data_IF_118366847253
#
_entry.id   IF_118366847253
#
_cell.length_a   1.000
_cell.length_b   1.000
_cell.length_c   1.000
_cell.angle_alpha   90.00
_cell.angle_beta   90.00
_cell.angle_gamma   90.00
#
_symmetry.space_group_name_H-M   'P 1'
#
loop_
_entity.id
_entity.type
_entity.pdbx_description
1 polymer ?
#
# COMPACT_ATOMS: atom_id res chain seq x y z
N UNK A 1 -4.26 -0.57 21.13
CA UNK A 1 -5.76 -0.35 21.22
C UNK A 1 -5.92 0.07 22.60
N UNK A 2 -6.84 1.08 23.01
CA UNK A 2 -7.43 1.18 24.64
C UNK A 2 -8.81 -0.13 24.54
N UNK A 3 -9.38 -0.32 23.55
CA UNK A 3 -10.51 -0.84 23.72
C UNK A 3 -12.12 -0.12 24.36
N UNK A 4 -11.96 1.09 24.70
CA UNK A 4 -12.88 2.01 25.38
C UNK A 4 -13.21 3.29 24.93
N UNK A 5 -12.22 3.71 23.71
CA UNK A 5 -12.63 4.99 22.76
C UNK A 5 -13.53 4.57 21.92
N UNK A 6 -14.04 5.34 21.34
CA UNK A 6 -15.40 5.30 20.07
C UNK A 6 -14.65 4.58 18.94
N UNK A 7 -13.91 4.90 18.38
CA UNK A 7 -13.13 3.89 17.32
C UNK A 7 -13.21 2.46 17.68
N UNK A 8 -12.25 2.28 19.08
CA UNK A 8 -12.26 0.94 19.45
C UNK A 8 -13.78 0.25 19.24
N UNK A 9 -14.46 0.64 20.01
CA UNK A 9 -15.71 0.30 20.12
C UNK A 9 -16.58 0.07 19.07
N UNK A 10 -16.46 0.69 17.63
CA UNK A 10 -16.96 0.31 16.48
C UNK A 10 -16.15 0.00 15.60
N UNK A 11 -15.04 -0.97 16.11
CA UNK A 11 -14.19 -2.16 15.43
C UNK A 11 -13.18 -1.24 14.57
N UNK A 12 -12.72 -0.09 14.79
CA UNK A 12 -11.96 0.53 13.61
C UNK A 12 -10.61 1.02 15.13
N UNK A 13 -10.00 -0.15 15.91
CA UNK A 13 -8.80 -0.15 16.65
C UNK A 13 -7.44 0.10 15.83
N UNK A 14 -7.82 0.04 14.75
CA UNK A 14 -6.39 0.60 14.09
C UNK A 14 -6.29 2.26 14.00
N UNK A 15 -7.32 3.04 14.48
CA UNK A 15 -7.35 4.31 14.61
C UNK A 15 -7.74 5.01 16.20
N UNK A 16 -7.07 3.95 17.21
CA UNK A 16 -7.49 4.40 18.83
C UNK A 16 -6.91 5.70 19.06
N UNK A 17 -7.55 6.45 19.49
CA UNK A 17 -6.87 7.41 20.62
C UNK A 17 -5.60 7.55 21.50
N UNK A 18 -5.84 6.14 21.51
CA UNK A 18 -4.61 5.51 22.35
C UNK A 18 -3.87 4.24 21.80
N UNK A 19 -3.58 4.78 20.99
CA UNK A 19 -2.97 3.96 20.11
C UNK A 19 -1.23 3.97 19.96
N UNK A 20 -0.66 2.66 20.74
CA UNK A 20 1.03 2.58 20.81
C UNK A 20 1.02 1.31 19.59
N UNK A 21 1.93 2.01 19.16
CA UNK A 21 2.59 1.10 18.00
C UNK A 21 3.88 0.70 18.35
N UNK A 22 3.81 -0.97 17.75
CA UNK A 22 4.98 -1.39 18.58
C UNK A 22 6.32 -1.12 17.56
N UNK A 23 7.67 -1.25 18.36
CA UNK A 23 8.62 -0.56 17.54
C UNK A 23 8.79 1.38 17.46
N UNK A 24 7.39 1.77 17.93
CA UNK A 24 7.47 3.65 17.79
C UNK A 24 7.51 4.18 19.43
N UNK A 25 6.03 3.50 19.96
CA UNK A 25 5.55 4.12 21.19
C UNK A 25 5.91 3.14 22.30
N UNK A 26 6.14 1.65 21.98
CA UNK A 26 6.31 0.43 22.49
C UNK A 26 7.81 -0.12 21.73
N UNK A 27 8.20 -0.82 23.14
CA UNK A 27 9.39 -1.92 22.16
C UNK A 27 9.24 -2.46 21.21
N UNK A 28 10.00 -2.64 20.32
CA UNK A 28 9.92 -3.93 19.23
C UNK A 28 10.05 -5.29 18.69
N UNK A 29 10.28 -5.47 18.00
CA UNK A 29 10.10 -7.25 17.95
C UNK A 29 11.55 -7.27 17.19
N UNK A 30 12.61 -6.08 17.13
CA UNK A 30 13.68 -6.84 16.69
C UNK A 30 15.01 -7.46 18.18
N UNK A 31 14.62 -8.39 18.54
CA UNK A 31 15.16 -9.18 19.13
C UNK A 31 15.07 -10.40 19.02
N UNK A 32 16.01 -11.32 19.86
CA UNK A 32 15.71 -13.12 20.39
C UNK A 32 14.22 -13.58 20.49
N UNK A 33 13.39 -13.17 21.54
CA UNK A 33 12.69 -12.82 22.14
C UNK A 33 11.62 -11.77 22.23
N UNK A 34 10.12 -11.92 21.79
CA UNK A 34 9.38 -10.51 21.72
C UNK A 34 7.78 -11.43 22.32
N UNK A 35 7.58 -10.67 23.65
CA UNK A 35 6.03 -11.34 24.52
C UNK A 35 4.97 -10.22 23.88
N UNK A 36 3.96 -10.89 23.46
CA UNK A 36 2.68 -10.08 22.60
C UNK A 36 1.37 -10.90 22.69
N UNK A 37 0.40 -10.13 23.20
CA UNK A 37 -0.87 -10.34 23.74
C UNK A 37 -1.95 -11.44 22.07
N UNK A 38 -1.99 -12.68 22.90
CA UNK A 38 -1.89 -13.75 21.83
C UNK A 38 -3.12 -13.03 20.94
N UNK A 39 -4.08 -12.54 20.79
CA UNK A 39 -4.73 -12.23 20.40
C UNK A 39 -4.80 -10.51 19.27
N UNK A 40 -3.54 -10.71 18.92
CA UNK A 40 -2.60 -10.02 18.14
C UNK A 40 -2.11 -10.48 17.20
N UNK A 41 -1.79 -11.91 17.27
CA UNK A 41 -0.96 -12.79 16.61
C UNK A 41 -2.04 -13.36 15.35
N UNK A 42 -1.37 -13.53 14.17
CA UNK A 42 -2.05 -14.34 13.39
C UNK A 42 -1.05 -15.32 12.75
N UNK A 43 -1.68 -16.52 12.32
CA UNK A 43 -0.31 -17.80 12.52
C UNK A 43 -0.60 -17.71 10.90
N UNK A 44 0.35 -17.67 10.21
CA UNK A 44 0.96 -17.68 8.67
C UNK A 44 1.01 -19.52 8.34
N UNK A 45 1.12 -19.83 7.33
CA UNK A 45 0.90 -20.84 6.70
C UNK A 45 3.03 -21.55 7.02
N UNK A 46 2.85 -22.60 7.42
CA UNK A 46 4.14 -23.61 7.99
C UNK A 46 5.01 -22.67 6.82
N UNK A 47 4.36 -23.31 5.20
CA UNK A 47 5.63 -23.24 3.86
C UNK A 47 5.62 -21.96 3.89
N UNK A 48 5.14 -20.51 4.47
CA UNK A 48 5.46 -19.21 4.43
C UNK A 48 6.82 -18.88 4.73
N UNK A 49 7.85 -18.35 3.64
CA UNK A 49 9.57 -18.24 4.52
C UNK A 49 9.18 -16.92 5.43
N UNK A 50 9.74 -16.80 6.11
CA UNK A 50 10.07 -15.27 7.36
C UNK A 50 10.47 -14.14 6.36
N UNK A 51 10.76 -14.35 5.34
CA UNK A 51 10.64 -13.38 4.39
C UNK A 51 9.50 -12.60 3.92
N UNK A 52 8.53 -13.64 3.10
CA UNK A 52 7.41 -13.41 3.09
C UNK A 52 6.33 -13.16 3.90
N UNK A 53 6.74 -13.95 4.95
CA UNK A 53 5.98 -13.38 6.41
C UNK A 53 6.13 -11.68 7.13
N UNK A 54 7.07 -11.37 7.12
CA UNK A 54 7.02 -10.08 7.10
C UNK A 54 6.72 -8.83 6.79
N UNK A 55 6.50 -9.94 5.48
CA UNK A 55 5.62 -8.55 4.13
C UNK A 55 4.04 -8.80 4.12
N UNK A 56 3.23 -9.52 4.94
CA UNK A 56 2.08 -9.51 5.45
C UNK A 56 1.60 -8.51 6.07
N UNK A 57 2.62 -7.82 7.32
CA UNK A 57 2.11 -6.46 7.63
C UNK A 57 2.01 -5.22 6.37
N UNK A 58 2.56 -5.24 5.55
CA UNK A 58 2.52 -4.02 4.74
C UNK A 58 1.77 -4.50 3.47
N UNK A 59 1.67 -6.00 3.25
CA UNK A 59 0.54 -5.99 2.68
C UNK A 59 -1.17 -5.74 2.91
N UNK A 60 -1.12 -6.11 3.99
CA UNK A 60 -1.99 -5.53 5.53
C UNK A 60 -2.55 -4.36 4.75
N UNK A 61 -2.01 -3.44 4.66
CA UNK A 61 -1.89 -1.94 4.59
C UNK A 61 -2.91 -1.93 3.07
N UNK A 62 -1.65 -2.56 2.00
CA UNK A 62 -2.99 -2.62 0.60
C UNK A 62 -4.14 -2.69 0.78
N UNK A 63 -4.67 -3.76 1.39
CA UNK A 63 -5.97 -4.39 1.49
C UNK A 63 -6.92 -3.78 1.99
N UNK A 64 -6.00 -3.05 3.31
CA UNK A 64 -6.98 -1.84 4.15
C UNK A 64 -7.31 -0.56 2.82
N UNK A 65 -6.11 -0.19 2.44
CA UNK A 65 -6.38 1.21 1.35
C UNK A 65 -7.60 0.32 0.46
N UNK A 66 -7.60 -0.47 -0.21
CA UNK A 66 -8.17 -1.49 -1.04
C UNK A 66 -9.86 -1.25 -0.69
N UNK A 67 -9.91 -1.67 0.85
CA UNK A 67 -11.13 -1.64 1.67
C UNK A 67 -11.83 -0.29 1.59
N UNK A 68 -10.82 0.83 2.04
CA UNK A 68 -11.80 2.16 1.89
C UNK A 68 -12.05 2.72 0.72
N UNK A 69 -11.76 2.23 -0.43
CA UNK A 69 -12.31 2.54 -1.96
C UNK A 69 -13.75 2.14 -1.93
N UNK A 70 -13.96 0.58 -1.34
CA UNK A 70 -15.17 0.26 -1.26
C UNK A 70 -15.77 -0.33 -0.24
N UNK A 71 -16.44 0.85 0.75
CA UNK A 71 -17.14 0.56 1.95
C UNK A 71 -18.21 -0.73 2.08
N UNK A 72 -18.91 -1.04 0.96
CA UNK A 72 -19.95 -1.66 0.79
C UNK A 72 -19.64 -3.23 0.65
N UNK A 73 -18.04 -3.48 0.49
CA UNK A 73 -17.96 -4.56 0.33
C UNK A 73 -16.67 -4.98 -0.71
N UNK A 74 -15.30 -6.00 -0.51
CA UNK A 74 -14.18 -6.00 -1.41
C UNK A 74 -14.48 -6.41 -2.85
N UNK A 75 -15.65 -7.00 -3.03
CA UNK A 75 -16.44 -7.82 -4.16
C UNK A 75 -16.86 -6.44 -5.34
N UNK A 76 -17.11 -5.09 -4.69
CA UNK A 76 -16.88 -3.62 -5.71
C UNK A 76 -15.87 -2.99 -6.30
N UNK A 77 -14.75 -4.26 -5.90
CA UNK A 77 -13.64 -3.92 -7.18
C UNK A 77 -13.85 -5.11 -8.01
N UNK A 78 -14.64 -5.98 -8.58
CA UNK A 78 -14.29 -6.64 -9.12
C UNK A 78 -14.71 -5.88 -11.07
N UNK A 79 -14.20 -6.20 -11.96
CA UNK A 79 -14.12 -5.17 -13.20
C UNK A 79 -13.36 -3.80 -13.07
N UNK A 80 -12.61 -2.99 -11.78
CA UNK A 80 -12.90 -1.91 -11.99
C UNK A 80 -11.40 -1.71 -12.52
N UNK A 81 -10.93 -0.38 -12.58
CA UNK A 81 -10.02 0.32 -13.05
C UNK A 81 -9.71 0.71 -11.91
N UNK A 82 -8.25 0.57 -11.87
CA UNK A 82 -7.49 1.27 -10.49
C UNK A 82 -5.70 1.97 -11.22
N UNK A 83 -6.00 2.97 -10.60
CA UNK A 83 -4.86 3.90 -10.82
C UNK A 83 -3.68 3.94 -9.31
N UNK A 84 -2.75 3.67 -9.23
CA UNK A 84 -1.91 3.65 -8.29
C UNK A 84 -0.75 4.23 -8.66
N UNK A 85 -0.53 5.92 -8.10
CA UNK A 85 0.19 7.08 -8.15
C UNK A 85 1.32 6.27 -6.87
N UNK A 86 2.86 5.99 -6.98
CA UNK A 86 4.13 5.67 -6.82
C UNK A 86 3.86 4.01 -6.80
N UNK A 87 5.09 3.51 -7.26
CA UNK A 87 5.41 2.20 -7.15
C UNK A 87 6.42 1.55 -6.01
N UNK A 88 6.88 2.43 -4.97
CA UNK A 88 7.00 1.92 -3.81
C UNK A 88 6.17 0.83 -3.43
N UNK A 89 7.35 0.52 -2.46
CA UNK A 89 6.60 -0.57 -1.66
C UNK A 89 5.52 -0.93 -1.31
N UNK A 90 4.87 0.43 -0.81
CA UNK A 90 3.40 0.10 -0.70
C UNK A 90 2.02 0.51 -1.68
N UNK A 91 2.52 1.00 -2.87
CA UNK A 91 1.91 0.99 -3.79
C UNK A 91 2.02 -0.07 -4.25
N UNK A 92 3.35 -0.60 -4.77
CA UNK A 92 3.27 -2.04 -5.43
C UNK A 92 1.81 -2.67 -4.81
N UNK A 93 2.18 -3.35 -3.31
CA UNK A 93 1.32 -3.91 -2.53
C UNK A 93 -0.15 -3.52 -2.85
N UNK A 94 -0.41 -2.10 -2.44
CA UNK A 94 -2.13 -1.98 -3.26
C UNK A 94 -2.00 -2.26 -4.38
N UNK A 95 -1.37 -2.22 -5.68
CA UNK A 95 -1.80 -2.56 -6.77
C UNK A 95 -1.81 -3.94 -7.48
N UNK A 96 -1.35 -4.92 -6.29
CA UNK A 96 -1.50 -6.32 -6.17
C UNK A 96 -2.33 -6.74 -5.50
N UNK A 97 -2.61 -5.94 -4.54
CA UNK A 97 -3.98 -6.32 -3.34
C UNK A 97 -5.16 -6.20 -4.26
N UNK A 98 -5.14 -4.58 -5.05
CA UNK A 98 -6.43 -4.28 -5.69
C UNK A 98 -6.63 -5.26 -7.09
N UNK A 99 -5.68 -5.70 -7.42
CA UNK A 99 -5.57 -7.11 -8.55
C UNK A 99 -6.56 -8.22 -8.56
N UNK A 100 -5.65 -8.96 -7.26
CA UNK A 100 -6.38 -10.26 -6.68
C UNK A 100 -6.81 -10.10 -5.67
N UNK A 101 -7.82 -8.31 -5.70
CA UNK A 101 -8.93 -9.05 -4.88
C UNK A 101 -9.71 -8.68 -6.25
N UNK A 102 -9.37 -8.55 -7.49
CA UNK A 102 -10.49 -8.76 -9.03
C UNK A 102 -10.48 -7.70 -9.94
N UNK A 103 -9.83 -6.60 -9.95
CA UNK A 103 -9.72 -5.16 -10.08
C UNK A 103 -9.54 -5.91 -12.22
N UNK A 104 -10.46 -5.55 -12.88
CA UNK A 104 -9.78 -5.58 -14.32
C UNK A 104 -8.81 -4.90 -15.04
N UNK A 105 -8.21 -4.03 -14.06
CA UNK A 105 -6.57 -3.36 -14.94
C UNK A 105 -6.51 -2.59 -13.92
N UNK A 106 -5.19 -2.71 -13.80
CA UNK A 106 -4.58 -1.85 -12.36
C UNK A 106 -2.97 -1.14 -13.24
N UNK A 107 -3.20 -0.15 -13.00
CA UNK A 107 -1.82 0.92 -13.59
C UNK A 107 -1.04 1.68 -12.10
N UNK A 108 -0.16 1.63 -12.52
CA UNK A 108 1.00 1.91 -11.18
C UNK A 108 1.93 2.58 -12.44
N UNK A 109 2.34 3.93 -11.74
CA UNK A 109 3.15 4.80 -11.74
C UNK A 109 4.12 5.92 -10.69
N UNK A 110 5.33 5.26 -11.41
CA UNK A 110 7.02 6.23 -10.62
C UNK A 110 7.06 7.04 -11.45
N UNK A 111 8.38 8.14 -10.97
CA UNK A 111 9.52 8.49 -11.64
C UNK A 111 10.80 6.96 -11.67
N UNK A 112 10.57 6.21 -11.13
CA UNK A 112 11.24 5.54 -11.10
C UNK A 112 11.17 3.92 -11.84
N UNK A 113 12.20 4.00 -12.84
CA UNK A 113 12.29 2.77 -13.60
C UNK A 113 12.51 1.64 -12.99
N UNK A 114 13.38 1.68 -11.57
CA UNK A 114 13.67 0.56 -11.32
C UNK A 114 11.99 -0.39 -10.49
N UNK A 115 11.67 0.41 -9.66
CA UNK A 115 10.44 0.70 -9.27
C UNK A 115 9.66 -0.36 -9.89
N UNK A 116 9.29 0.50 -11.02
CA UNK A 116 8.52 0.13 -12.36
C UNK A 116 8.76 -1.31 -12.52
N UNK A 117 9.67 -1.50 -13.22
CA UNK A 117 10.55 -2.89 -12.95
C UNK A 117 10.19 -4.16 -12.01
N UNK A 118 10.01 -3.32 -10.81
CA UNK A 118 9.29 -4.36 -9.76
C UNK A 118 7.97 -4.78 -9.70
N UNK A 119 7.75 -3.54 -10.12
CA UNK A 119 5.67 -3.91 -10.51
C UNK A 119 5.36 -4.76 -11.31
N UNK A 120 6.40 -4.82 -12.47
CA UNK A 120 5.74 -5.92 -13.45
C UNK A 120 7.02 -7.09 -13.21
N UNK A 121 7.63 -7.48 -12.31
CA UNK A 121 8.04 -8.70 -11.72
C UNK A 121 6.88 -9.19 -10.95
N UNK A 122 6.27 -8.12 -10.32
CA UNK A 122 4.78 -8.82 -9.40
C UNK A 122 3.72 -8.93 -10.20
N UNK A 123 3.79 -8.54 -11.45
CA UNK A 123 2.37 -9.27 -12.44
C UNK A 123 1.54 -7.54 -13.12
N UNK A 124 2.00 -6.63 -12.27
CA UNK A 124 1.21 -5.54 -12.80
C UNK A 124 1.74 -4.89 -14.30
N UNK A 125 1.65 -5.32 -15.20
CA UNK A 125 1.45 -5.02 -16.74
C UNK A 125 2.15 -3.54 -17.24
N UNK A 126 0.53 -2.87 -16.77
CA UNK A 126 0.29 -1.55 -16.90
C UNK A 126 1.18 -0.19 -16.21
N UNK A 127 2.60 -0.47 -16.38
CA UNK A 127 3.54 1.08 -15.86
C UNK A 127 3.58 2.02 -16.75
N UNK A 128 3.76 3.34 -15.40
CA UNK A 128 3.98 4.13 -16.41
C UNK A 128 4.99 5.07 -15.87
N UNK A 129 5.77 5.73 -17.03
CA UNK A 129 6.75 6.03 -16.03
C UNK A 129 6.67 7.75 -16.25
N UNK A 130 6.32 8.40 -15.27
CA UNK A 130 5.69 9.98 -15.00
C UNK A 130 6.71 11.02 -15.83
N UNK A 131 8.05 10.86 -15.85
CA UNK A 131 8.95 11.73 -16.42
C UNK A 131 9.23 11.62 -17.77
N UNK A 132 8.80 10.33 -18.42
CA UNK A 132 8.60 10.19 -19.74
C UNK A 132 7.62 9.90 -20.73
N UNK A 133 6.32 9.66 -19.91
CA UNK A 133 5.23 9.68 -20.42
C UNK A 133 3.70 10.41 -20.02
N UNK A 134 2.91 11.07 -20.62
CA UNK A 134 2.04 11.86 -20.66
C UNK A 134 0.76 10.72 -20.12
N UNK A 135 1.28 10.39 -18.19
CA UNK A 135 -0.53 10.12 -18.04
C UNK A 135 -1.33 9.99 -17.90
N UNK A 136 -2.27 11.10 -18.61
CA UNK A 136 -3.39 11.16 -18.72
C UNK A 136 -3.34 10.70 -20.11
N UNK A 137 -2.56 10.44 -20.93
CA UNK A 137 -2.47 9.75 -22.68
C UNK A 137 -2.75 8.38 -22.11
N UNK A 138 -2.35 7.97 -21.52
CA UNK A 138 -1.82 6.58 -21.13
C UNK A 138 -2.80 5.90 -20.19
N UNK A 139 -3.77 7.00 -19.36
CA UNK A 139 -4.88 6.81 -18.84
C UNK A 139 -6.14 6.76 -20.02
N UNK A 140 -6.33 7.20 -20.85
CA UNK A 140 -6.79 7.38 -21.87
C UNK A 140 -6.99 6.25 -22.66
N UNK A 141 -5.47 6.07 -23.08
CA UNK A 141 -5.27 4.58 -24.43
C UNK A 141 -5.80 3.48 -23.38
N UNK A 142 -5.20 3.26 -21.90
CA UNK A 142 -5.44 2.21 -21.67
C UNK A 142 -7.27 1.86 -20.33
N UNK A 143 -7.90 3.00 -20.25
CA UNK A 143 -9.03 2.74 -19.36
C UNK A 143 -9.88 3.29 -20.21
N UNK A 144 -9.64 4.03 -21.36
CA UNK A 144 -11.00 5.08 -21.93
C UNK A 144 -11.08 6.37 -21.54
N UNK A 145 -11.05 7.14 -22.98
CA UNK A 145 -11.29 8.95 -22.85
C UNK A 145 -12.42 9.22 -21.68
N UNK A 146 -13.48 8.34 -21.43
CA UNK A 146 -14.65 8.82 -20.72
C UNK A 146 -14.91 7.70 -19.57
N UNK A 147 -13.83 6.45 -19.46
CA UNK A 147 -14.25 5.49 -18.57
C UNK A 147 -12.69 6.22 -17.07
N UNK A 148 -11.72 6.37 -17.73
CA UNK A 148 -10.65 6.79 -16.69
C UNK A 148 -10.54 5.74 -15.91
N UNK A 149 -9.82 5.75 -14.49
CA UNK A 149 -10.30 5.02 -13.20
C UNK A 149 -11.07 5.15 -12.66
N UNK A 150 -11.63 4.15 -11.94
CA UNK A 150 -12.55 4.20 -11.03
C UNK A 150 -12.33 4.47 -9.57
N UNK A 151 -10.74 3.98 -9.65
CA UNK A 151 -10.31 4.80 -8.19
C UNK A 151 -8.91 5.27 -8.11
N UNK A 152 -8.39 5.81 -7.62
CA UNK A 152 -7.24 6.33 -7.20
C UNK A 152 -6.41 6.33 -6.10
N UNK A 153 -5.51 5.12 -6.05
CA UNK A 153 -4.44 4.99 -4.80
C UNK A 153 -3.21 6.46 -4.68
N UNK A 154 -3.43 7.18 -4.23
CA UNK A 154 -1.86 7.53 -3.86
C UNK A 154 -1.31 7.35 -2.94
N UNK A 155 -0.10 7.03 -3.17
CA UNK A 155 0.75 5.96 -1.96
C UNK A 155 2.47 6.40 -2.06
N UNK A 156 2.81 8.18 -2.33
CA UNK A 156 3.77 8.41 -2.07
C UNK A 156 3.53 9.74 -1.12
N UNK A 157 2.89 10.30 -1.06
CA UNK A 157 2.50 11.51 0.04
C UNK A 157 3.19 12.73 -0.01
N UNK A 158 3.11 13.10 -1.16
CA UNK A 158 3.47 14.74 -1.95
C UNK A 158 2.77 15.52 -2.66
N UNK A 159 3.04 16.58 -2.86
CA UNK A 159 1.88 17.35 -3.36
C UNK A 159 1.79 17.02 -4.66
N UNK A 160 2.73 17.20 -5.65
CA UNK A 160 3.16 16.64 -7.09
C UNK A 160 1.75 15.51 -7.64
N UNK A 161 2.22 14.30 -6.74
CA UNK A 161 1.22 13.10 -6.73
C UNK A 161 -0.37 13.38 -6.39
N UNK A 162 -0.71 14.39 -5.72
CA UNK A 162 -1.57 14.57 -5.40
C UNK A 162 -2.20 15.39 -6.12
N UNK A 163 -1.77 16.45 -6.75
CA UNK A 163 -2.33 17.21 -7.91
C UNK A 163 -2.00 16.70 -9.02
N UNK A 164 -1.64 15.22 -9.24
CA UNK A 164 -1.94 14.52 -10.56
C UNK A 164 -3.13 13.67 -10.32
N UNK A 165 -3.22 13.31 -9.06
CA UNK A 165 -4.26 12.65 -8.91
C UNK A 165 -6.36 13.46 -9.23
N UNK A 166 -6.30 14.45 -8.56
CA UNK A 166 -6.87 15.25 -8.94
C UNK A 166 -6.95 15.44 -10.64
N UNK A 167 -5.52 15.61 -11.11
CA UNK A 167 -5.94 16.30 -12.35
C UNK A 167 -6.61 15.54 -13.42
N UNK A 168 -6.50 14.02 -12.88
CA UNK A 168 -6.61 12.79 -14.03
C UNK A 168 -8.24 12.31 -13.15
N UNK A 169 -8.81 12.22 -12.35
CA UNK A 169 -9.54 11.80 -12.00
C UNK A 169 -10.90 12.17 -12.87
N UNK A 170 -11.48 11.51 -12.58
CA UNK A 170 -13.43 11.48 -13.31
C UNK A 170 -14.08 11.76 -12.40
N UNK A 171 -15.03 12.76 -12.55
CA UNK A 171 -16.38 13.20 -11.77
C UNK A 171 -16.67 12.03 -10.99
N UNK A 172 -16.39 12.14 -9.48
CA UNK A 172 -17.33 11.01 -8.59
C UNK A 172 -15.81 9.98 -8.11
N UNK A 173 -15.08 10.35 -8.62
CA UNK A 173 -13.63 8.96 -8.39
C UNK A 173 -13.41 9.39 -7.15
N UNK A 174 -13.33 8.53 -6.27
CA UNK A 174 -13.06 8.08 -4.73
C UNK A 174 -11.30 8.08 -5.29
N UNK A 175 -10.37 8.90 -4.32
CA UNK A 175 -8.96 8.94 -4.31
C UNK A 175 -8.37 8.56 -3.01
N UNK A 176 -7.81 7.68 -2.46
CA UNK A 176 -7.63 7.15 -1.14
C UNK A 176 -6.30 7.29 -1.24
N UNK A 177 -6.08 8.35 -0.15
CA UNK A 177 -4.65 8.83 0.60
C UNK A 177 -3.88 7.71 0.99
N UNK A 178 -3.00 7.35 0.81
CA UNK A 178 -2.12 6.15 1.55
C UNK A 178 -0.75 6.58 1.98
N UNK A 179 -0.23 7.84 0.62
CA UNK A 179 1.27 8.29 1.39
C UNK A 179 0.91 8.79 2.79
N UNK A 180 2.22 9.06 3.46
CA UNK A 180 2.77 9.85 4.83
C UNK A 180 2.71 11.22 4.46
N UNK A 181 1.86 12.16 4.40
CA UNK A 181 2.33 13.42 4.00
C UNK A 181 3.73 14.03 4.91
N UNK A 182 4.69 14.62 4.95
CA UNK A 182 5.75 15.09 5.58
C UNK A 182 5.09 16.51 5.89
N UNK A 183 4.46 17.25 5.17
CA UNK A 183 3.84 18.66 5.27
C UNK A 183 2.27 18.60 5.03
N UNK A 184 1.92 19.68 5.38
CA UNK A 184 0.21 19.82 4.71
C UNK A 184 0.24 19.60 3.52
N UNK A 185 -0.42 19.04 2.73
CA UNK A 185 -1.02 19.13 1.47
C UNK A 185 -1.74 19.97 0.98
N UNK A 186 -1.37 20.84 -0.02
CA UNK A 186 -1.80 21.81 -0.99
C UNK A 186 -2.65 21.11 -1.91
N UNK A 187 -4.07 21.02 -1.78
CA UNK A 187 -5.37 20.45 -2.80
C UNK A 187 -6.12 21.75 -3.42
N UNK A 188 -5.94 21.40 -4.64
CA UNK A 188 -7.29 21.94 -5.21
C UNK A 188 -8.39 21.51 -4.90
N UNK A 189 -9.26 22.46 -3.70
CA UNK A 189 -10.45 22.40 -3.11
C UNK A 189 -11.97 22.40 -4.34
N UNK A 190 -11.45 23.71 -5.23
CA UNK A 190 -12.33 23.84 -6.25
C UNK A 190 -12.63 22.94 -7.52
N UNK A 191 -11.61 22.13 -7.34
CA UNK A 191 -11.73 21.23 -8.36
C UNK A 191 -12.26 19.81 -7.56
N UNK A 192 -12.08 19.37 -6.64
CA UNK A 192 -12.77 18.31 -5.37
C UNK A 192 -13.91 18.74 -5.62
N UNK A 193 -14.42 19.93 -5.11
CA UNK A 193 -16.26 20.03 -4.94
C UNK A 193 -16.77 19.96 -6.32
N UNK A 194 -15.98 21.05 -7.75
CA UNK A 194 -16.84 21.05 -8.68
C UNK A 194 -17.25 19.78 -9.28
N UNK A 195 -16.14 18.60 -8.76
CA UNK A 195 -16.20 16.87 -9.44
C UNK A 195 -16.80 16.03 -9.16
N UNK A 196 -17.07 16.59 -7.58
CA UNK A 196 -17.59 15.55 -6.64
C UNK A 196 -16.75 14.29 -5.91
N UNK A 197 -15.31 14.78 -5.98
CA UNK A 197 -14.03 13.82 -5.92
C UNK A 197 -14.22 13.82 -4.32
N UNK A 198 -14.06 12.26 -3.96
CA UNK A 198 -13.97 11.80 -2.13
C UNK A 198 -12.39 11.50 -2.24
N UNK A 199 -12.05 12.32 -1.26
CA UNK A 199 -10.85 12.29 -0.76
C UNK A 199 -10.69 11.25 0.42
N UNK A 200 -10.38 10.40 0.10
CA UNK A 200 -10.57 9.22 1.74
C UNK A 200 -9.04 8.92 2.35
N UNK A 201 -8.90 9.31 3.46
CA UNK A 201 -7.72 8.92 4.11
C UNK A 201 -7.99 6.86 4.70
N UNK A 202 -6.39 6.56 4.54
CA UNK A 202 -6.32 5.46 4.89
C UNK A 202 -5.23 4.94 6.36
N UNK A 203 -5.47 4.11 7.14
CA UNK A 203 -4.42 4.29 8.07
C UNK A 203 -4.47 2.91 9.01
N UNK A 204 -3.00 2.25 8.91
CA UNK A 204 -1.95 0.76 9.23
C UNK A 204 -3.64 -0.29 8.47
N UNK A 205 -3.89 -0.98 9.62
CA UNK A 205 -4.66 -2.03 9.16
C UNK A 205 -6.11 -2.73 10.69
N UNK A 206 -6.23 -3.62 10.15
CA UNK A 206 -7.00 -4.13 11.20
C UNK A 206 -6.84 -5.75 11.53
N UNK A 207 -7.33 -6.23 12.24
CA UNK A 207 -6.91 -8.16 11.76
C UNK A 207 -7.43 -8.99 10.65
N UNK A 208 -8.58 -8.17 10.25
CA UNK A 208 -9.10 -8.58 9.12
C UNK A 208 -9.06 -8.62 7.63
N UNK A 209 -7.57 -7.69 7.72
CA UNK A 209 -7.22 -7.44 6.25
C UNK A 209 -5.88 -8.07 6.69
N UNK A 210 -5.17 -8.59 7.32
CA UNK A 210 -4.16 -9.91 7.49
C UNK A 210 -4.74 -10.99 7.11
N UNK A 211 -5.98 -11.34 7.64
CA UNK A 211 -7.10 -12.41 7.01
C UNK A 211 -7.15 -12.41 5.19
N UNK A 212 -7.51 -11.22 4.70
CA UNK A 212 -7.66 -11.39 3.45
C UNK A 212 -5.98 -11.32 2.60
N UNK A 213 -5.04 -10.71 3.36
CA UNK A 213 -3.57 -10.78 2.77
C UNK A 213 -3.18 -12.11 2.50
N UNK A 214 -3.36 -12.75 3.76
CA UNK A 214 -2.99 -14.23 3.69
C UNK A 214 -3.40 -15.05 2.77
N UNK A 215 -5.36 -15.27 2.11
CA UNK A 215 -5.67 -15.58 1.58
C UNK A 215 -5.38 -15.45 -0.31
N UNK A 216 -4.77 -13.80 -0.22
CA UNK A 216 -4.13 -13.69 -1.54
C UNK A 216 -2.78 -14.05 -1.65
N UNK A 217 -1.84 -14.52 -0.52
CA UNK A 217 -0.96 -15.20 -0.75
C UNK A 217 -1.19 -16.36 -1.19
N UNK A 218 -2.30 -17.00 -0.43
CA UNK A 218 -1.91 -18.11 -0.44
C UNK A 218 -2.75 -18.98 -1.72
N UNK A 219 -3.42 -17.80 -2.02
CA UNK A 219 -4.09 -18.31 -3.79
C UNK A 219 -3.03 -17.82 -4.60
N UNK A 220 -1.99 -17.47 -4.57
CA UNK A 220 -1.05 -17.09 -5.55
C UNK A 220 -1.15 -15.28 -6.10
N UNK A 221 -2.32 -15.07 -5.60
CA UNK A 221 -2.34 -13.61 -6.22
C UNK A 221 -1.91 -12.30 -6.32
N UNK A 222 -0.66 -12.82 -5.38
CA UNK A 222 0.19 -11.57 -4.65
C UNK A 222 1.51 -12.10 -4.68
N UNK A 223 2.96 -11.75 -5.28
CA UNK A 223 4.33 -12.21 -5.74
C UNK A 223 4.91 -11.34 -4.89
N UNK A 224 5.06 -11.63 -3.53
CA UNK A 224 6.34 -10.84 -2.45
C UNK A 224 7.37 -10.80 -2.88
N UNK A 225 8.36 -11.81 -3.70
CA UNK A 225 9.46 -11.93 -4.01
C UNK A 225 10.57 -11.31 -4.61
N UNK A 226 9.72 -10.10 -5.46
CA UNK A 226 10.58 -8.93 -5.97
C UNK A 226 10.87 -8.17 -5.47
N UNK A 227 9.82 -7.56 -4.08
CA UNK A 227 10.36 -6.96 -2.94
C UNK A 227 10.95 -6.96 -2.49
N UNK A 228 11.48 -7.96 -1.89
CA UNK A 228 12.68 -8.16 -1.08
C UNK A 228 13.62 -8.29 -1.40
N UNK A 229 14.22 -6.74 -1.95
CA UNK A 229 15.45 -6.71 -2.80
C UNK A 229 16.94 -6.89 -1.81
N UNK A 230 16.92 -6.41 -0.39
CA UNK A 230 18.04 -7.15 0.22
C UNK A 230 17.94 -7.78 1.80
N UNK A 231 19.02 -8.65 2.22
CA UNK A 231 18.23 -9.83 3.04
C UNK A 231 19.60 -9.45 4.28
N UNK A 232 19.66 -8.97 5.33
CA UNK A 232 21.02 -8.65 6.20
C UNK A 232 20.41 -9.86 7.49
N UNK A 233 22.18 -9.76 7.65
CA UNK A 233 21.85 -10.56 9.50
C UNK A 233 21.66 -9.92 10.32
N UNK A 234 21.50 -9.91 11.36
CA UNK A 234 21.01 -9.33 12.89
C UNK A 234 22.41 -8.40 13.09
N UNK A 235 23.47 -8.79 13.14
CA UNK A 235 24.56 -8.31 13.65
C UNK A 235 24.75 -7.09 12.48
N UNK A 236 24.71 -6.78 10.98
CA UNK A 236 24.38 -6.14 10.02
C UNK A 236 23.44 -5.10 10.25
N UNK A 237 22.33 -4.89 11.51
CA UNK A 237 21.49 -4.06 11.73
C UNK A 237 21.38 -2.71 11.15
N UNK A 238 22.51 -1.74 11.68
CA UNK A 238 23.06 -0.73 11.23
C UNK A 238 23.40 -0.64 9.58
N UNK A 239 23.68 -1.56 8.95
CA UNK A 239 23.95 -1.81 7.55
C UNK A 239 23.04 -1.63 6.54
N UNK A 240 21.86 -2.37 7.24
CA UNK A 240 20.47 -2.67 6.87
C UNK A 240 19.78 -0.76 6.82
N UNK A 241 19.62 -0.25 7.71
CA UNK A 241 19.24 1.20 7.30
C UNK A 241 20.35 1.91 6.87
N UNK A 242 21.38 1.67 6.57
CA UNK A 242 22.07 2.24 5.73
C UNK A 242 22.47 2.10 4.42
N UNK A 243 21.60 1.24 4.08
CA UNK A 243 21.52 0.45 2.92
C UNK A 243 19.76 1.36 2.07
N UNK A 244 18.67 1.55 2.69
CA UNK A 244 17.82 2.08 2.57
C UNK A 244 18.52 3.97 2.03
N UNK A 245 19.26 4.37 3.31
CA UNK A 245 19.62 5.86 3.18
C UNK A 245 20.41 6.26 1.91
N UNK A 246 21.20 5.39 1.40
CA UNK A 246 22.40 5.69 0.93
C UNK A 246 21.64 5.20 -0.54
N UNK A 247 20.45 4.07 -0.68
CA UNK A 247 20.41 3.76 -2.05
C UNK A 247 18.81 3.49 -2.06
N UNK A 248 18.00 4.59 -2.06
CA UNK A 248 16.87 4.73 -1.98
C UNK A 248 16.15 4.06 -3.34
N UNK A 249 16.91 4.68 -4.29
CA UNK A 249 16.39 4.60 -6.12
C UNK A 249 16.46 2.94 -6.08
N UNK A 250 17.33 1.79 -5.15
CA UNK A 250 17.24 0.65 -6.23
C UNK A 250 16.85 -0.16 -4.83
N UNK A 251 15.98 0.11 -3.97
CA UNK A 251 15.75 -0.11 -2.54
C UNK A 251 14.07 -0.45 -2.61
N UNK A 252 13.75 -1.86 -2.41
CA UNK A 252 12.51 -1.97 -2.05
C UNK A 252 12.38 -2.20 -0.94
N UNK A 253 12.47 -3.41 -0.39
CA UNK A 253 12.17 -3.76 0.99
C UNK A 253 13.83 -4.72 1.30
N UNK A 254 14.03 -4.10 2.73
CA UNK A 254 14.94 -4.41 3.07
C UNK A 254 14.85 -5.55 4.59
N UNK A 255 14.80 -6.87 4.68
CA UNK A 255 14.99 -7.77 5.22
C UNK A 255 15.69 -7.34 6.36
N UNK A 256 15.80 -7.68 7.68
CA UNK A 256 16.67 -8.18 8.07
C UNK A 256 16.50 -9.63 9.62
N UNK A 257 17.51 -10.57 9.16
CA UNK A 257 16.63 -11.72 9.47
C UNK A 257 17.87 -12.12 11.26
N UNK A 258 16.76 -12.09 12.15
CA UNK A 258 16.86 -12.19 13.33
C UNK A 258 17.17 -13.48 13.82
N UNK A 259 16.71 -14.38 13.17
CA UNK A 259 17.37 -15.67 14.12
C UNK A 259 18.35 -16.68 12.71
N UNK A 260 19.02 -17.31 13.22
CA UNK A 260 20.66 -17.81 12.47
C UNK A 260 19.85 -19.32 11.94
#
# INVERSE_FOLDING_TARGET
SCGECYSCKTGLYNICDKLRVIGFQTTGCASDYYIVPADKLVKLDPAMSFHHGALMEPLSVGVRAVKQAFPAGLDDISGKQVLVLGAGPIGNLVAQAAKGLGAASVMIVDVNSFRLEKARECGISLTVNSEDEDLAAEIDAHFGVDRKADVIFECVGVNATMDSAVAVARKGTPIVVVGVFGEKANIDMATVNENELRLIGTARYVIEDFEVAKELVAAGKVNLEPLVTDVFSFDKYDAAYQKIELEPATTMKVVVQVNK
#
